data_IF_273108796416
#
_entry.id   IF_273108796416
#
_cell.length_a   1.000
_cell.length_b   1.000
_cell.length_c   1.000
_cell.angle_alpha   90.00
_cell.angle_beta   90.00
_cell.angle_gamma   90.00
#
_symmetry.space_group_name_H-M   'P 1'
#
loop_
_entity.id
_entity.type
_entity.pdbx_description
1 polymer ?
#
# COMPACT_ATOMS: atom_id res chain seq x y z
N UNK A 1 -20.33 36.33 6.67
CA UNK A 1 -19.60 36.63 5.29
C UNK A 1 -18.57 35.72 4.80
N UNK A 2 -18.32 34.72 4.30
CA UNK A 2 -17.09 33.94 4.10
C UNK A 2 -16.49 34.56 3.13
N UNK A 3 -14.96 34.76 3.11
CA UNK A 3 -14.38 35.34 2.00
C UNK A 3 -14.12 34.29 1.05
N UNK A 4 -14.36 33.97 -0.03
CA UNK A 4 -14.02 32.93 -0.72
C UNK A 4 -12.40 33.07 -1.30
N UNK A 5 -12.50 31.46 -0.61
CA UNK A 5 -11.08 31.41 -0.57
C UNK A 5 -10.77 31.94 -2.34
N UNK A 6 -9.62 32.03 -2.67
CA UNK A 6 -8.67 32.36 -3.96
C UNK A 6 -7.52 31.63 -3.74
N UNK A 7 -7.16 31.34 -5.07
CA UNK A 7 -6.06 30.88 -5.18
C UNK A 7 -5.33 31.35 -6.53
N UNK A 8 -3.98 31.48 -6.14
CA UNK A 8 -2.91 32.75 -7.21
C UNK A 8 -2.47 31.53 -8.17
N UNK A 9 -3.09 31.72 -9.75
CA UNK A 9 -3.40 31.21 -10.60
C UNK A 9 -2.59 32.12 -11.96
N UNK A 10 -1.28 31.42 -12.74
CA UNK A 10 -1.10 32.21 -13.51
C UNK A 10 -1.71 32.16 -14.89
N UNK A 11 -1.95 32.99 -15.42
CA UNK A 11 -2.29 33.61 -16.72
C UNK A 11 -1.24 33.40 -18.05
N UNK A 12 -1.14 33.66 -18.69
CA UNK A 12 0.11 33.86 -19.97
C UNK A 12 -0.89 34.13 -21.18
N UNK A 13 -0.40 35.03 -22.26
CA UNK A 13 -0.80 35.38 -23.46
C UNK A 13 -0.19 34.94 -24.76
N UNK A 14 -0.25 35.21 -25.57
CA UNK A 14 0.27 35.20 -27.02
C UNK A 14 1.30 36.25 -27.18
N UNK A 15 1.66 36.83 -26.53
CA UNK A 15 2.59 38.46 -26.68
C UNK A 15 3.41 38.22 -25.54
N UNK A 16 3.46 37.14 -25.35
CA UNK A 16 4.75 36.84 -23.58
C UNK A 16 4.12 37.24 -22.46
N UNK A 17 3.12 37.93 -22.33
CA UNK A 17 2.42 38.88 -20.62
C UNK A 17 2.27 37.40 -20.29
N UNK A 18 2.76 37.58 -18.98
CA UNK A 18 2.09 36.60 -17.93
C UNK A 18 1.55 37.74 -16.27
N UNK A 19 0.23 36.86 -15.99
CA UNK A 19 0.05 37.72 -14.84
C UNK A 19 -0.32 36.54 -13.43
N UNK A 20 -0.39 37.21 -12.69
CA UNK A 20 -0.99 35.81 -11.66
C UNK A 20 -3.09 36.44 -10.90
N UNK A 21 -3.50 35.63 -11.75
CA UNK A 21 -5.32 36.02 -11.07
C UNK A 21 -5.29 35.24 -9.54
N UNK A 22 -5.48 36.05 -9.01
CA UNK A 22 -6.52 35.18 -7.87
C UNK A 22 -7.96 35.45 -7.77
N UNK A 23 -8.24 33.63 -8.22
CA UNK A 23 -9.34 32.67 -8.77
C UNK A 23 -9.69 32.55 -7.69
N UNK A 24 -11.09 32.02 -7.73
CA UNK A 24 -11.66 31.05 -6.94
C UNK A 24 -11.97 29.47 -7.45
N UNK A 25 -11.80 28.50 -6.68
CA UNK A 25 -11.77 27.17 -7.27
C UNK A 25 -13.06 26.58 -8.35
N UNK A 26 -12.31 26.82 -9.75
CA UNK A 26 -12.88 26.66 -10.84
C UNK A 26 -13.35 27.50 -12.11
N UNK A 27 -13.11 28.87 -11.29
CA UNK A 27 -12.97 29.80 -11.86
C UNK A 27 -12.44 30.18 -12.98
N UNK A 28 -12.82 30.66 -14.63
CA UNK A 28 -11.82 30.32 -15.74
C UNK A 28 -11.22 31.69 -15.58
N UNK A 29 -10.14 31.79 -16.35
CA UNK A 29 -9.24 33.27 -16.17
C UNK A 29 -10.04 34.02 -17.22
N UNK A 30 -9.54 34.96 -16.78
CA UNK A 30 -10.39 35.81 -18.01
C UNK A 30 -10.08 36.37 -19.29
N UNK A 31 -10.99 36.75 -20.58
CA UNK A 31 -10.97 36.29 -21.61
C UNK A 31 -9.58 36.46 -22.25
N UNK A 32 -9.19 36.19 -22.96
CA UNK A 32 -7.79 36.00 -23.78
C UNK A 32 -6.26 35.47 -23.13
N UNK A 33 -6.31 35.06 -21.81
CA UNK A 33 -5.55 34.36 -21.17
C UNK A 33 -5.54 32.89 -21.17
N UNK A 34 -4.35 32.68 -20.98
CA UNK A 34 -4.44 30.65 -21.24
C UNK A 34 -3.86 30.56 -19.98
N UNK A 35 -3.80 29.34 -19.61
CA UNK A 35 -3.45 28.23 -18.14
C UNK A 35 -2.04 28.00 -18.34
N UNK A 36 -1.92 28.11 -20.08
CA UNK A 36 -0.55 26.61 -20.74
C UNK A 36 0.30 28.14 -20.91
N UNK A 37 1.91 28.51 -20.52
CA UNK A 37 3.00 29.23 -21.34
C UNK A 37 3.05 28.81 -23.21
N UNK A 38 2.25 27.48 -23.07
CA UNK A 38 2.44 27.11 -24.76
C UNK A 38 1.77 28.30 -25.66
N UNK A 39 0.75 29.20 -25.06
CA UNK A 39 0.20 29.98 -25.98
C UNK A 39 1.19 31.06 -26.40
N UNK A 40 2.47 31.23 -26.03
CA UNK A 40 3.32 32.43 -26.22
C UNK A 40 4.17 32.32 -27.47
N UNK A 41 3.70 33.24 -28.26
CA UNK A 41 4.44 32.65 -29.72
C UNK A 41 5.57 32.53 -29.97
N UNK A 42 6.35 33.65 -29.29
CA UNK A 42 7.75 33.56 -29.37
C UNK A 42 8.28 32.59 -28.33
N UNK A 43 9.08 31.64 -28.31
CA UNK A 43 9.56 30.75 -27.42
C UNK A 43 10.58 30.83 -26.47
N UNK A 44 11.43 32.08 -27.02
CA UNK A 44 12.26 33.23 -26.02
C UNK A 44 11.66 33.91 -24.98
N UNK A 45 10.20 34.17 -25.07
CA UNK A 45 9.21 34.89 -24.00
C UNK A 45 8.77 34.03 -22.95
N UNK A 46 8.52 32.60 -23.61
CA UNK A 46 8.27 31.71 -22.67
C UNK A 46 8.75 30.47 -21.62
N UNK A 47 10.03 31.94 -21.18
CA UNK A 47 11.34 31.06 -20.74
C UNK A 47 10.28 31.38 -19.09
N UNK A 48 10.80 31.21 -17.83
CA UNK A 48 11.02 31.44 -16.60
C UNK A 48 11.35 33.05 -16.49
N UNK A 49 11.94 32.83 -16.78
CA UNK A 49 13.20 34.29 -16.72
C UNK A 49 12.87 35.85 -17.44
N UNK A 50 12.31 35.31 -18.73
CA UNK A 50 11.39 36.20 -19.43
C UNK A 50 9.83 36.39 -19.05
N UNK A 51 9.01 35.74 -18.32
CA UNK A 51 8.17 35.76 -17.69
C UNK A 51 8.32 36.50 -16.36
N UNK A 52 9.36 36.46 -15.76
CA UNK A 52 9.49 37.20 -14.10
C UNK A 52 10.44 38.58 -14.65
N UNK A 53 10.80 38.55 -15.33
CA UNK A 53 11.55 39.88 -15.17
C UNK A 53 10.55 41.09 -16.33
N UNK A 54 9.46 40.52 -16.58
CA UNK A 54 8.74 41.38 -16.98
C UNK A 54 7.39 41.78 -15.94
N UNK A 55 7.27 40.75 -15.14
CA UNK A 55 6.39 40.65 -14.05
C UNK A 55 6.78 41.77 -13.47
N UNK A 56 7.93 42.25 -12.92
CA UNK A 56 9.05 42.68 -12.22
C UNK A 56 8.79 44.23 -13.15
N UNK A 57 8.44 44.50 -14.43
CA UNK A 57 8.80 45.51 -15.04
C UNK A 57 10.29 45.96 -15.40
N UNK A 58 10.99 44.89 -15.70
CA UNK A 58 12.41 44.75 -16.15
C UNK A 58 12.43 44.37 -17.68
N UNK A 59 13.46 44.60 -18.42
CA UNK A 59 13.31 44.32 -19.71
C UNK A 59 14.31 42.48 -19.65
N UNK A 60 13.72 41.59 -20.55
CA UNK A 60 14.73 40.56 -20.03
C UNK A 60 15.46 40.59 -21.14
N UNK A 61 16.34 40.27 -20.96
CA UNK A 61 18.26 40.65 -21.55
C UNK A 61 18.53 38.76 -22.15
N UNK A 62 17.99 38.15 -22.99
CA UNK A 62 18.27 37.25 -23.37
C UNK A 62 19.89 37.15 -23.34
N UNK A 63 20.02 35.52 -22.33
CA UNK A 63 21.70 35.23 -22.38
C UNK A 63 22.11 35.00 -24.15
N UNK A 64 22.74 35.98 -24.53
CA UNK A 64 23.28 35.88 -25.37
C UNK A 64 23.79 34.26 -26.13
N UNK A 65 23.15 34.24 -26.66
CA UNK A 65 23.62 32.07 -27.00
C UNK A 65 24.80 32.33 -28.11
N UNK A 66 25.37 33.24 -28.50
CA UNK A 66 26.13 33.54 -29.43
C UNK A 66 26.80 35.01 -29.57
N UNK A 67 27.17 35.12 -28.43
CA UNK A 67 28.09 36.11 -28.41
C UNK A 67 29.40 35.61 -27.52
N UNK A 68 30.62 35.05 -28.20
CA UNK A 68 31.60 35.37 -27.56
C UNK A 68 32.19 36.06 -26.22
N UNK A 69 32.24 35.50 -25.40
CA UNK A 69 32.45 36.77 -23.91
C UNK A 69 33.49 37.81 -24.87
N UNK A 70 32.52 39.07 -25.24
CA UNK A 70 32.78 40.13 -24.91
C UNK A 70 32.72 41.14 -23.99
N UNK A 71 33.27 40.86 -22.40
CA UNK A 71 33.27 41.76 -21.43
C UNK A 71 34.20 42.71 -21.28
N UNK A 72 33.81 43.07 -21.85
CA UNK A 72 35.01 44.49 -22.07
C UNK A 72 34.45 45.87 -22.62
N UNK A 73 33.19 46.44 -21.70
CA UNK A 73 32.94 47.93 -21.69
C UNK A 73 33.20 48.15 -20.71
N UNK A 74 34.60 48.60 -20.91
CA UNK A 74 35.40 49.66 -19.56
C UNK A 74 34.76 50.49 -18.35
N UNK A 75 33.93 49.59 -17.79
CA UNK A 75 34.06 50.00 -16.01
C UNK A 75 34.88 49.62 -15.49
N UNK A 76 35.78 49.83 -15.10
CA UNK A 76 37.02 48.86 -14.18
C UNK A 76 36.18 47.50 -12.79
N UNK A 77 36.30 46.41 -13.60
CA UNK A 77 35.68 45.74 -12.80
C UNK A 77 36.28 45.72 -11.49
N UNK A 78 35.05 45.65 -10.36
CA UNK A 78 35.94 46.10 -9.36
C UNK A 78 36.57 44.79 -8.75
N UNK A 79 37.55 45.24 -8.27
CA UNK A 79 38.81 44.37 -8.04
C UNK A 79 38.40 43.33 -7.22
N UNK A 80 38.24 41.85 -7.96
CA UNK A 80 37.57 41.04 -6.96
C UNK A 80 39.01 40.69 -5.70
N UNK A 81 38.22 40.51 -4.41
CA UNK A 81 39.29 40.78 -3.27
C UNK A 81 39.64 39.29 -3.29
N UNK A 82 40.83 38.61 -3.38
CA UNK A 82 41.49 37.72 -3.51
C UNK A 82 41.24 36.52 -2.60
N UNK A 83 41.21 37.33 -1.06
CA UNK A 83 40.92 36.24 -0.34
C UNK A 83 39.25 35.89 -0.34
N UNK A 84 38.30 36.51 -0.84
CA UNK A 84 37.04 36.49 -1.01
C UNK A 84 36.69 35.43 -2.23
N UNK A 85 37.84 35.16 -3.14
CA UNK A 85 37.55 34.53 -4.22
C UNK A 85 38.27 33.18 -3.59
N UNK A 86 39.30 33.08 -3.06
CA UNK A 86 40.02 32.03 -2.67
C UNK A 86 38.67 31.14 -0.90
N UNK A 87 37.91 31.87 -0.36
CA UNK A 87 37.06 31.46 0.34
C UNK A 87 35.91 31.04 -0.21
N UNK A 88 35.28 31.63 -1.55
CA UNK A 88 34.17 30.99 -1.90
C UNK A 88 34.82 29.44 -2.86
N UNK A 89 36.52 29.46 -3.17
CA UNK A 89 36.64 28.01 -3.74
C UNK A 89 37.16 27.03 -2.78
N UNK A 90 37.20 27.81 -1.03
CA UNK A 90 37.04 26.94 -0.29
C UNK A 90 36.02 26.37 0.17
N UNK A 91 34.99 27.25 0.32
CA UNK A 91 33.23 26.22 0.21
C UNK A 91 32.95 25.65 -0.73
N UNK A 92 32.80 25.97 -1.47
CA UNK A 92 33.11 25.18 -3.43
C UNK A 92 33.67 23.53 -3.01
N UNK A 93 34.59 23.41 -2.18
CA UNK A 93 35.22 22.21 -1.96
C UNK A 93 34.31 21.56 -0.48
N UNK A 94 34.52 22.64 0.17
CA UNK A 94 33.04 22.01 1.59
C UNK A 94 31.62 21.28 1.27
N UNK A 95 31.03 22.20 0.18
CA UNK A 95 29.86 22.01 -0.19
C UNK A 95 29.92 20.86 -1.02
N UNK A 96 31.09 20.73 -1.54
CA UNK A 96 31.10 19.03 -3.00
C UNK A 96 31.05 17.65 -1.94
N UNK A 97 32.47 18.02 -1.12
CA UNK A 97 32.53 16.85 -0.05
C UNK A 97 30.80 16.54 0.43
N UNK A 98 30.34 17.64 0.96
CA UNK A 98 28.74 17.67 1.54
C UNK A 98 28.28 16.31 0.92
N UNK A 99 27.68 17.01 -0.56
CA UNK A 99 27.36 16.31 -1.45
C UNK A 99 27.44 15.27 -1.72
N UNK A 100 28.79 15.01 -2.37
CA UNK A 100 29.27 13.52 -2.21
C UNK A 100 28.67 12.59 -0.83
N UNK A 101 28.94 13.11 0.15
CA UNK A 101 28.78 12.13 1.45
C UNK A 101 27.22 12.08 1.55
N UNK A 102 26.52 12.95 1.33
CA UNK A 102 24.95 12.91 0.94
C UNK A 102 24.57 11.89 -0.01
N UNK A 103 25.41 11.89 -0.73
CA UNK A 103 24.65 11.05 -2.23
C UNK A 103 24.93 9.26 -1.60
N UNK A 104 26.26 9.28 -1.19
CA UNK A 104 26.67 8.16 -0.50
C UNK A 104 25.81 7.20 0.46
N UNK A 105 25.40 8.31 1.35
CA UNK A 105 24.01 8.16 2.11
C UNK A 105 22.85 7.70 1.70
N UNK A 106 22.63 8.41 0.82
CA UNK A 106 21.40 8.06 0.01
C UNK A 106 21.28 7.10 -0.51
N UNK A 107 22.76 6.42 -1.44
CA UNK A 107 22.43 5.14 -1.89
C UNK A 107 22.47 4.12 -1.13
N UNK A 108 23.06 4.07 0.08
CA UNK A 108 23.04 3.43 1.45
C UNK A 108 21.34 2.83 2.04
N UNK A 109 20.81 4.26 2.05
CA UNK A 109 19.37 3.98 2.65
C UNK A 109 18.78 3.35 0.84
N UNK A 110 18.72 3.51 -0.20
CA UNK A 110 17.52 2.64 -1.06
C UNK A 110 18.36 1.32 -0.92
N UNK A 111 19.84 1.06 -0.88
CA UNK A 111 19.95 -0.47 -0.76
C UNK A 111 19.07 -0.86 0.67
N UNK A 112 19.13 -0.11 1.62
CA UNK A 112 18.37 -1.13 2.78
C UNK A 112 17.05 -1.15 2.95
N UNK A 113 16.52 -0.03 1.66
CA UNK A 113 14.96 0.03 1.76
C UNK A 113 14.55 -0.92 0.31
N UNK A 114 15.32 -1.66 -0.24
CA UNK A 114 15.39 -2.44 -1.17
C UNK A 114 15.24 -4.23 -0.63
N UNK A 115 15.91 -4.00 0.36
CA UNK A 115 16.54 -5.21 1.37
C UNK A 115 15.32 -5.52 2.10
N UNK A 116 14.69 -4.70 2.57
CA UNK A 116 13.90 -4.57 3.24
C UNK A 116 12.52 -4.67 2.51
N UNK A 117 12.31 -4.32 1.66
CA UNK A 117 10.90 -4.41 0.85
C UNK A 117 10.97 -5.78 0.39
N UNK A 118 11.87 -6.82 0.25
CA UNK A 118 12.27 -8.24 -0.62
C UNK A 118 11.63 -8.77 1.07
N UNK A 119 12.04 -8.57 2.05
CA UNK A 119 11.85 -8.98 2.95
C UNK A 119 10.51 -9.25 3.64
N UNK A 120 9.86 -8.11 2.92
CA UNK A 120 8.04 -7.87 3.33
C UNK A 120 7.46 -8.88 2.56
N UNK A 121 7.87 -8.80 1.28
CA UNK A 121 7.49 -9.56 0.42
C UNK A 121 7.91 -11.34 0.59
N UNK A 122 8.78 -11.70 1.05
CA UNK A 122 9.17 -12.87 1.47
C UNK A 122 8.21 -12.88 2.99
N UNK A 123 7.81 -12.20 3.67
CA UNK A 123 6.94 -12.67 5.46
C UNK A 123 5.85 -12.50 4.94
N UNK A 124 5.31 -11.84 3.76
CA UNK A 124 3.78 -11.72 2.74
C UNK A 124 3.51 -13.32 2.59
N UNK A 125 4.83 -13.75 1.48
CA UNK A 125 4.45 -15.23 1.12
C UNK A 125 4.58 -16.04 2.70
N UNK A 126 5.06 -16.18 3.28
CA UNK A 126 5.08 -16.94 4.18
C UNK A 126 3.70 -17.34 5.24
N UNK A 127 3.45 -15.79 4.79
CA UNK A 127 1.88 -15.44 5.88
C UNK A 127 0.47 -16.22 5.26
N UNK A 128 0.62 -15.90 3.95
CA UNK A 128 -0.38 -16.39 3.08
C UNK A 128 -0.24 -18.12 2.95
N UNK A 129 1.06 -18.47 2.99
CA UNK A 129 1.21 -20.35 2.78
C UNK A 129 0.89 -20.75 4.69
N UNK A 130 1.08 -20.26 5.42
CA UNK A 130 0.61 -20.50 6.94
C UNK A 130 -1.10 -20.39 6.80
N UNK A 131 -1.68 -19.35 6.24
CA UNK A 131 -3.17 -19.31 6.42
C UNK A 131 -3.64 -20.30 5.90
N UNK A 132 -3.14 -20.59 4.82
CA UNK A 132 -3.76 -22.08 3.75
C UNK A 132 -3.58 -23.08 4.26
N UNK A 133 -2.22 -23.19 5.14
CA UNK A 133 -1.86 -24.24 6.31
C UNK A 133 -3.09 -24.50 7.12
N UNK A 134 -3.26 -23.48 8.08
CA UNK A 134 -4.12 -23.56 9.20
C UNK A 134 -5.98 -23.63 8.68
N UNK A 135 -5.65 -23.51 7.59
CA UNK A 135 -6.88 -23.48 6.68
C UNK A 135 -7.87 -25.22 6.66
N UNK A 136 -6.48 -25.83 5.52
CA UNK A 136 -6.58 -27.23 5.72
C UNK A 136 -6.25 -27.78 7.21
N UNK A 137 -6.00 -27.69 7.92
CA UNK A 137 -5.70 -28.42 9.47
C UNK A 137 -7.20 -28.38 10.11
N UNK A 138 -7.79 -27.13 10.24
CA UNK A 138 -9.06 -26.76 11.35
C UNK A 138 -10.23 -27.45 9.69
N UNK A 139 -10.11 -27.65 8.71
CA UNK A 139 -10.48 -28.80 7.71
C UNK A 139 -10.58 -30.36 8.08
N UNK A 140 -9.23 -30.69 8.28
CA UNK A 140 -9.37 -32.08 8.79
C UNK A 140 -9.54 -32.12 10.09
N UNK A 141 -9.10 -31.60 10.98
CA UNK A 141 -9.85 -31.59 12.22
C UNK A 141 -11.16 -31.48 12.33
N UNK A 142 -12.20 -30.81 11.43
CA UNK A 142 -12.78 -30.68 11.62
C UNK A 142 -13.85 -32.32 10.94
N UNK A 143 -13.23 -32.98 9.74
CA UNK A 143 -13.53 -34.03 9.91
C UNK A 143 -13.56 -35.47 10.28
N UNK A 144 -12.24 -35.25 11.18
CA UNK A 144 -11.76 -36.27 12.11
C UNK A 144 -12.93 -36.35 13.18
N UNK A 145 -13.26 -34.97 13.46
CA UNK A 145 -14.65 -34.84 14.77
C UNK A 145 -15.67 -35.38 14.20
N UNK A 146 -15.74 -35.44 13.13
CA UNK A 146 -17.52 -36.00 12.37
C UNK A 146 -16.85 -37.21 12.55
N UNK A 147 -16.30 -38.04 11.85
CA UNK A 147 -15.57 -40.03 12.16
C UNK A 147 -15.68 -40.06 13.50
N UNK A 148 -14.81 -39.42 14.27
CA UNK A 148 -15.21 -39.89 15.97
C UNK A 148 -16.59 -40.10 16.12
N UNK A 149 -17.68 -38.94 15.69
CA UNK A 149 -18.95 -38.56 16.01
C UNK A 149 -19.63 -39.97 15.57
N UNK A 150 -19.30 -40.35 14.75
CA UNK A 150 -19.48 -41.38 13.68
C UNK A 150 -19.31 -42.85 14.37
N UNK A 151 -18.24 -42.60 14.85
CA UNK A 151 -17.60 -44.01 15.84
C UNK A 151 -18.25 -44.58 16.74
N UNK A 152 -18.27 -43.55 17.51
CA UNK A 152 -19.01 -43.45 18.84
C UNK A 152 -20.91 -43.91 18.82
N UNK A 153 -21.41 -43.26 17.44
CA UNK A 153 -22.16 -43.85 17.30
C UNK A 153 -22.42 -45.12 16.94
N UNK A 154 -21.98 -45.78 16.38
CA UNK A 154 -21.90 -47.15 15.97
C UNK A 154 -21.21 -48.09 17.26
N UNK A 155 -20.37 -47.55 18.05
CA UNK A 155 -19.90 -48.38 19.23
C UNK A 155 -21.11 -48.47 19.93
N UNK A 156 -22.25 -47.28 20.00
CA UNK A 156 -22.94 -47.24 21.17
C UNK A 156 -24.08 -48.52 20.41
N UNK A 157 -24.55 -48.53 19.08
CA UNK A 157 -24.99 -48.97 18.65
C UNK A 157 -25.28 -50.99 19.10
N UNK A 158 -23.28 -50.84 18.50
CA UNK A 158 -23.28 -52.64 18.57
C UNK A 158 -22.95 -53.13 19.96
N UNK A 159 -23.15 -51.90 20.75
CA UNK A 159 -22.90 -52.70 22.79
C UNK A 159 -24.52 -52.98 23.01
N UNK A 160 -25.53 -51.88 21.56
CA UNK A 160 -26.98 -52.18 22.06
C UNK A 160 -27.20 -54.01 21.39
N UNK A 161 -26.93 -53.72 20.75
CA UNK A 161 -26.83 -55.12 19.75
C UNK A 161 -26.39 -56.18 20.63
N UNK A 162 -25.21 -56.26 21.21
CA UNK A 162 -24.81 -57.31 21.97
C UNK A 162 -25.40 -57.41 22.85
N UNK A 163 -25.93 -56.69 23.90
CA UNK A 163 -27.09 -56.51 25.02
C UNK A 163 -28.27 -57.39 24.44
N UNK A 164 -28.80 -57.12 23.45
CA UNK A 164 -29.61 -57.81 23.17
C UNK A 164 -29.81 -59.47 22.14
N UNK A 165 -28.56 -59.72 21.91
CA UNK A 165 -27.83 -60.66 21.69
C UNK A 165 -27.88 -61.78 22.56
N UNK A 166 -27.60 -61.36 24.03
CA UNK A 166 -26.83 -61.82 24.94
C UNK A 166 -28.18 -62.25 25.97
N UNK A 167 -29.28 -61.41 25.91
CA UNK A 167 -30.38 -61.63 26.46
C UNK A 167 -31.59 -62.44 25.83
N UNK A 168 -31.53 -62.79 24.53
CA UNK A 168 -31.84 -63.66 23.59
C UNK A 168 -31.04 -65.16 24.08
N UNK A 169 -29.86 -65.14 24.01
CA UNK A 169 -29.34 -66.23 24.11
C UNK A 169 -29.48 -66.96 25.97
N UNK A 170 -29.61 -65.96 26.61
CA UNK A 170 -30.38 -67.08 27.95
C UNK A 170 -31.70 -67.11 28.15
N UNK A 171 -32.55 -66.20 27.03
CA UNK A 171 -33.83 -66.67 26.83
C UNK A 171 -33.56 -68.02 26.28
N UNK A 172 -33.30 -68.11 25.13
CA UNK A 172 -33.05 -69.30 24.55
C UNK A 172 -32.74 -70.86 25.10
N UNK A 173 -31.88 -70.29 26.43
CA UNK A 173 -31.39 -71.44 27.29
C UNK A 173 -31.91 -71.42 28.88
N UNK A 174 -32.90 -71.10 28.54
CA UNK A 174 -33.96 -71.24 29.57
C UNK A 174 -34.23 -72.56 29.72
N UNK A 175 -34.17 -73.19 31.03
CA UNK A 175 -34.60 -74.60 31.48
C UNK A 175 -36.09 -74.89 30.85
N UNK A 176 -36.63 -76.19 30.14
CA UNK A 176 -38.11 -76.18 29.91
C UNK A 176 -38.79 -76.24 31.07
N UNK A 177 -39.93 -75.16 30.83
CA UNK A 177 -40.99 -75.38 32.41
C UNK A 177 -40.96 -76.87 32.47
N UNK A 178 -41.23 -77.20 33.76
CA UNK A 178 -41.91 -78.83 34.21
C UNK A 178 -43.08 -78.53 33.84
N UNK A 179 -43.62 -80.10 33.38
CA UNK A 179 -44.78 -80.51 32.69
C UNK A 179 -45.64 -80.36 34.35
N UNK A 180 -46.32 -79.40 34.11
CA UNK A 180 -47.54 -79.35 35.21
C UNK A 180 -48.36 -80.65 35.50
N UNK A 181 -48.36 -80.82 36.78
CA UNK A 181 -49.06 -82.47 37.00
C UNK A 181 -50.78 -81.66 36.50
N UNK A 182 -50.98 -82.63 35.53
CA UNK A 182 -52.71 -82.69 35.40
C UNK A 182 -53.31 -82.75 36.95
N UNK A 183 -54.78 -81.25 36.43
CA UNK A 183 -55.57 -81.51 38.00
C UNK A 183 -56.16 -82.76 38.37
N UNK A 184 -55.84 -83.20 39.27
CA UNK A 184 -56.01 -84.54 40.29
C UNK A 184 -58.12 -84.07 39.53
N UNK A 185 -58.38 -84.97 39.28
CA UNK A 185 -60.28 -85.07 39.22
C UNK A 185 -60.65 -85.03 40.36
N UNK A 186 -62.12 -83.98 40.72
CA UNK A 186 -62.28 -84.04 41.78
C UNK A 186 -63.09 -85.35 42.04
N UNK A 187 -62.91 -85.95 42.92
CA UNK A 187 -63.75 -86.94 43.78
C UNK A 187 -64.79 -86.62 44.37
N UNK A 188 -65.89 -87.68 43.62
CA UNK A 188 -67.06 -88.14 43.86
C UNK A 188 -67.41 -88.02 45.31
N UNK A 189 -68.31 -87.53 45.84
CA UNK A 189 -68.62 -87.47 46.98
C UNK A 189 -69.99 -88.17 46.58
N UNK A 190 -70.04 -89.44 47.81
CA UNK A 190 -71.32 -89.98 48.04
C UNK A 190 -72.21 -89.49 48.95
#
# INVERSE_FOLDING_TARGET
MDAATTFPTWGYKPDGSAQIFDLSAGETLPAGWETSPTCITNPELATADALTARAEGRTYLQPAADAGHDVLTDAAAPAVDPDAFANALAEIDRLTDIIRGGQAQNDALITEIEAAEAAVETATTELISLRELLAAETTDKANALAKVETLTADLAKATTDLVEAHTALEQATAPAPAPTEAPKAPAKAK
#
